data_IF_939221748919
#
_entry.id   IF_939221748919
#
_cell.length_a   1.000
_cell.length_b   1.000
_cell.length_c   1.000
_cell.angle_alpha   90.00
_cell.angle_beta   90.00
_cell.angle_gamma   90.00
#
_symmetry.space_group_name_H-M   'P 1'
#
loop_
_entity.id
_entity.type
_entity.pdbx_description
1 polymer ?
#
# COMPACT_ATOMS: atom_id res chain seq x y z
N UNK A 1 2.26 -13.18 33.92
CA UNK A 1 2.32 -11.50 33.46
C UNK A 1 1.46 -11.17 31.98
N UNK A 2 0.87 -10.53 31.72
CA UNK A 2 0.20 -10.31 30.22
C UNK A 2 1.29 -9.73 28.94
N UNK A 3 1.38 -10.22 28.10
CA UNK A 3 2.21 -10.24 26.88
C UNK A 3 1.66 -8.38 26.44
N UNK A 4 2.77 -7.73 26.44
CA UNK A 4 2.44 -6.24 25.94
C UNK A 4 2.64 -6.11 24.31
N UNK A 5 1.41 -5.92 23.77
CA UNK A 5 2.03 -5.29 22.40
C UNK A 5 0.78 -4.13 21.71
N UNK A 6 1.85 -3.47 21.02
CA UNK A 6 1.09 -2.51 20.44
C UNK A 6 0.95 -2.86 19.00
N UNK A 7 -0.35 -2.63 18.72
CA UNK A 7 -1.07 -2.79 17.72
C UNK A 7 -1.43 -1.64 16.65
N UNK A 8 -1.16 -1.49 15.54
CA UNK A 8 -1.27 -0.27 14.92
C UNK A 8 -2.06 -0.46 13.16
N UNK A 9 -3.54 0.24 13.02
CA UNK A 9 -4.58 -0.05 12.29
C UNK A 9 -4.80 1.24 11.84
N UNK A 10 -5.79 0.97 10.86
CA UNK A 10 -6.44 2.26 10.11
C UNK A 10 -7.78 2.35 11.00
N UNK A 11 -8.02 3.74 10.87
CA UNK A 11 -9.83 3.41 11.85
C UNK A 11 -10.70 2.32 10.92
N UNK A 12 -11.05 0.84 10.73
CA UNK A 12 -11.48 0.46 10.18
C UNK A 12 -12.59 -0.68 11.50
N UNK A 13 -13.84 -0.58 11.15
CA UNK A 13 -14.78 -0.99 11.88
C UNK A 13 -14.63 -2.50 12.49
N UNK A 14 -14.40 -3.53 12.01
CA UNK A 14 -13.20 -4.88 11.67
C UNK A 14 -12.40 -4.92 12.84
N UNK A 15 -11.46 -3.71 13.63
CA UNK A 15 -10.74 -4.10 14.25
C UNK A 15 -11.23 -3.25 15.73
N UNK A 16 -11.96 -2.75 15.50
CA UNK A 16 -13.15 -1.45 16.58
C UNK A 16 -12.98 -2.24 17.55
N UNK A 17 -13.54 -3.45 18.11
CA UNK A 17 -13.71 -4.37 18.77
C UNK A 17 -12.87 -4.41 19.72
N UNK A 18 -11.46 -4.56 19.63
CA UNK A 18 -10.19 -4.95 19.71
C UNK A 18 -9.93 -3.50 20.72
N UNK A 19 -10.03 -2.62 19.69
CA UNK A 19 -9.41 -0.75 19.50
C UNK A 19 -10.70 -0.36 21.95
N UNK A 20 -12.14 -0.83 21.10
CA UNK A 20 -12.78 -0.42 22.43
C UNK A 20 -12.89 -0.86 23.91
N UNK A 21 -12.16 -2.10 23.74
CA UNK A 21 -12.21 -3.33 23.94
C UNK A 21 -13.65 -4.14 24.54
N UNK A 22 -14.02 -4.10 23.52
CA UNK A 22 -15.66 -5.16 23.66
C UNK A 22 -14.77 -6.61 23.22
N UNK A 23 -14.13 -6.70 22.48
CA UNK A 23 -12.90 -7.92 22.64
C UNK A 23 -11.42 -8.15 23.46
N UNK A 24 -11.08 -8.68 24.21
CA UNK A 24 -10.12 -8.83 24.70
C UNK A 24 -9.26 -10.04 24.58
N UNK A 25 -8.05 -9.83 24.08
CA UNK A 25 -8.07 -11.71 23.85
C UNK A 25 -7.05 -11.89 25.37
N UNK A 26 -6.79 -13.13 25.72
CA UNK A 26 -6.63 -13.51 27.16
C UNK A 26 -5.15 -13.67 26.94
N UNK A 27 -4.53 -13.39 27.60
CA UNK A 27 -3.27 -13.00 28.37
C UNK A 27 -2.52 -12.01 28.07
N UNK A 28 -3.02 -11.08 26.87
CA UNK A 28 -2.26 -9.26 25.84
C UNK A 28 -3.11 -8.99 26.57
N UNK A 29 -2.44 -7.61 26.81
CA UNK A 29 -2.44 -6.22 27.05
C UNK A 29 -2.36 -5.61 25.84
N UNK A 30 -3.58 -4.71 25.23
CA UNK A 30 -3.24 -4.31 23.98
C UNK A 30 -3.39 -2.87 23.92
N UNK A 31 -2.10 -1.88 23.22
CA UNK A 31 -2.41 -0.83 22.70
C UNK A 31 -2.71 -0.69 22.08
N UNK A 32 -4.14 -0.01 21.20
CA UNK A 32 -4.59 -0.25 19.70
C UNK A 32 -4.04 1.21 19.38
N UNK A 33 -3.15 1.79 18.35
CA UNK A 33 -2.96 2.94 17.81
C UNK A 33 -3.66 2.67 16.37
N UNK A 34 -4.72 4.44 16.21
CA UNK A 34 -5.54 4.36 14.94
C UNK A 34 -4.64 5.38 14.34
N UNK A 35 -3.67 5.37 13.12
CA UNK A 35 -3.16 6.19 11.74
C UNK A 35 -4.18 5.83 10.37
N UNK A 36 -3.90 6.89 9.75
CA UNK A 36 -4.07 6.66 8.12
C UNK A 36 -3.52 5.81 7.59
N UNK A 37 -4.22 4.52 6.78
CA UNK A 37 -3.24 3.82 5.93
C UNK A 37 -1.85 4.37 5.64
N UNK A 38 -1.84 5.77 4.70
CA UNK A 38 -0.66 5.59 3.84
C UNK A 38 0.29 6.47 5.36
N UNK A 39 0.16 7.23 6.30
CA UNK A 39 1.23 7.11 7.28
C UNK A 39 1.44 6.19 8.18
N UNK A 40 0.54 5.19 8.35
CA UNK A 40 0.78 3.51 8.88
C UNK A 40 1.50 2.84 8.18
N UNK A 41 1.51 2.64 7.17
CA UNK A 41 2.54 1.53 6.04
C UNK A 41 3.70 2.29 6.10
N UNK A 42 3.86 3.76 5.61
CA UNK A 42 5.23 4.56 5.52
C UNK A 42 5.56 4.28 6.57
N UNK A 43 5.38 4.61 7.81
CA UNK A 43 6.08 4.66 9.42
C UNK A 43 6.63 3.16 9.61
N UNK A 44 5.94 2.19 9.50
CA UNK A 44 6.19 0.45 9.64
C UNK A 44 7.10 -0.05 8.41
N UNK A 45 6.87 0.36 7.36
CA UNK A 45 8.34 -0.15 6.53
C UNK A 45 10.00 1.07 6.76
N UNK A 46 9.55 1.94 7.54
CA UNK A 46 10.30 3.09 7.74
C UNK A 46 11.22 2.36 8.89
N UNK A 47 10.03 2.30 10.07
CA UNK A 47 10.82 2.17 11.80
C UNK A 47 10.58 0.85 12.28
N UNK A 48 9.60 -0.51 11.38
CA UNK A 48 9.70 -1.33 12.00
C UNK A 48 8.90 -0.90 13.66
N UNK A 49 7.74 -0.12 13.86
CA UNK A 49 7.22 -0.09 15.06
C UNK A 49 6.08 -0.37 15.77
N UNK A 50 5.60 -1.57 15.31
CA UNK A 50 4.85 -2.23 15.60
C UNK A 50 4.34 -3.57 15.61
N UNK A 51 4.15 -4.33 16.70
CA UNK A 51 4.35 -5.37 16.91
C UNK A 51 3.37 -6.30 16.39
N UNK A 52 2.44 -5.59 15.43
CA UNK A 52 1.14 -6.05 14.83
C UNK A 52 0.58 -4.83 14.20
N UNK A 53 0.44 -4.76 12.49
CA UNK A 53 0.38 -3.97 11.81
C UNK A 53 -0.72 -4.04 10.54
N UNK A 54 -1.61 -3.58 10.55
CA UNK A 54 -2.20 -3.26 9.31
C UNK A 54 -1.05 -3.29 7.89
N UNK A 55 -1.01 -3.80 7.03
CA UNK A 55 -0.06 -3.77 5.92
C UNK A 55 -0.53 -4.02 4.72
N UNK A 56 -0.28 -3.03 3.71
CA UNK A 56 -0.66 -3.46 2.65
C UNK A 56 0.09 -4.58 1.39
N UNK A 57 -0.78 -5.60 1.16
CA UNK A 57 -0.58 -7.11 0.61
C UNK A 57 0.91 -6.66 -0.76
N UNK A 58 0.53 -5.89 -1.34
CA UNK A 58 1.99 -5.38 -2.25
C UNK A 58 3.04 -5.43 -1.42
N UNK A 59 3.25 -4.30 -1.09
CA UNK A 59 4.37 -3.63 0.02
C UNK A 59 4.59 -4.95 1.21
N UNK A 60 3.80 -5.57 1.72
CA UNK A 60 4.28 -6.94 2.33
C UNK A 60 5.21 -7.98 1.63
N UNK A 61 4.50 -8.09 0.14
CA UNK A 61 5.14 -8.96 -0.78
C UNK A 61 6.55 -8.63 -1.21
N UNK A 62 7.10 -7.34 -1.50
CA UNK A 62 7.60 -6.70 -1.87
C UNK A 62 9.01 -6.41 -0.24
N UNK A 63 8.59 -5.89 0.62
CA UNK A 63 9.24 -6.45 1.90
C UNK A 63 9.98 -7.96 1.87
N UNK A 64 9.37 -8.85 1.88
CA UNK A 64 9.40 -10.34 2.18
C UNK A 64 10.73 -10.11 1.09
N UNK A 65 10.25 -9.51 -0.18
CA UNK A 65 11.53 -9.97 -1.75
C UNK A 65 12.89 -9.48 -1.19
N UNK A 66 12.54 -8.23 -0.68
CA UNK A 66 13.85 -7.58 -0.40
C UNK A 66 14.11 -7.62 0.36
N UNK A 67 13.97 -7.89 1.53
CA UNK A 67 14.39 -8.27 2.46
C UNK A 67 15.59 -9.16 2.92
N UNK A 68 16.91 -8.71 3.83
CA UNK A 68 17.84 -9.67 3.99
C UNK A 68 17.63 -10.50 5.17
N UNK A 69 16.42 -9.83 5.79
CA UNK A 69 16.41 -10.91 7.21
C UNK A 69 16.62 -9.79 8.55
N UNK A 70 17.72 -8.58 8.00
CA UNK A 70 17.60 -7.49 9.48
C UNK A 70 16.47 -6.70 9.37
N UNK A 71 15.26 -6.71 8.74
CA UNK A 71 14.02 -5.90 8.65
C UNK A 71 13.08 -6.29 8.13
N UNK A 72 11.86 -5.95 8.67
CA UNK A 72 10.56 -6.43 7.93
C UNK A 72 10.76 -7.93 8.11
N UNK A 73 10.93 -9.01 9.32
CA UNK A 73 10.93 -9.67 9.72
C UNK A 73 9.50 -10.19 10.35
N UNK A 74 8.28 -10.18 9.16
CA UNK A 74 7.24 -9.74 9.34
C UNK A 74 6.56 -11.15 9.19
N UNK A 75 5.30 -11.97 9.97
CA UNK A 75 4.39 -12.72 9.48
C UNK A 75 3.10 -12.39 9.53
N UNK A 76 2.64 -12.34 8.00
CA UNK A 76 1.68 -11.75 7.39
C UNK A 76 0.64 -13.01 8.51
N UNK A 77 -0.64 -12.66 8.85
CA UNK A 77 -1.82 -13.26 9.04
C UNK A 77 -2.94 -12.91 7.90
N UNK A 78 -3.73 -14.59 7.67
CA UNK A 78 -4.17 -14.23 6.92
C UNK A 78 -6.10 -13.39 6.81
N UNK A 79 -5.73 -12.03 7.74
CA UNK A 79 -6.57 -11.73 7.86
C UNK A 79 -7.10 -10.27 7.48
N UNK A 80 -8.15 -10.39 6.49
CA UNK A 80 -8.09 -8.90 5.09
C UNK A 80 -9.20 -8.10 5.29
N UNK A 81 -8.41 -7.03 6.00
CA UNK A 81 -9.36 -5.78 6.66
C UNK A 81 -10.31 -5.09 5.53
N UNK A 82 -9.87 -5.03 4.20
CA UNK A 82 -10.37 -4.31 3.29
C UNK A 82 -10.80 -5.03 2.50
N UNK A 83 -11.96 -5.17 1.70
CA UNK A 83 -12.25 -5.04 0.47
C UNK A 83 -13.02 -4.21 -0.49
N UNK A 84 -12.55 -3.82 -1.76
CA UNK A 84 -12.80 -2.92 -2.57
C UNK A 84 -12.85 -2.68 -3.85
N UNK A 85 -13.21 -2.31 -5.05
CA UNK A 85 -13.17 -2.20 -6.25
C UNK A 85 -11.91 -1.13 -6.66
N UNK A 86 -11.16 -1.16 -6.71
CA UNK A 86 -9.92 -0.03 -6.82
C UNK A 86 -9.56 1.06 -7.92
N UNK A 87 -10.44 0.45 -9.30
CA UNK A 87 -10.59 1.68 -9.83
C UNK A 87 -11.79 2.46 -10.38
N UNK A 88 -12.76 1.98 -9.20
CA UNK A 88 -14.06 2.86 -8.78
C UNK A 88 -13.97 4.42 -8.48
N UNK A 89 -12.57 4.61 -7.98
CA UNK A 89 -12.91 5.71 -7.60
C UNK A 89 -11.26 6.35 -8.81
N UNK A 90 -11.13 6.27 -10.29
CA UNK A 90 -10.37 6.98 -10.85
C UNK A 90 -11.09 8.43 -11.24
N UNK A 91 -9.89 9.20 -10.95
CA UNK A 91 -10.60 10.46 -12.07
C UNK A 91 -10.04 10.96 -13.13
N UNK A 92 -10.14 11.19 -13.97
CA UNK A 92 -9.84 11.72 -15.21
C UNK A 92 -10.10 12.89 -15.25
N UNK A 93 -9.67 13.89 -15.73
CA UNK A 93 -9.48 15.17 -16.69
C UNK A 93 -10.99 15.00 -17.65
N UNK A 94 -11.49 15.97 -17.15
CA UNK A 94 -12.69 15.93 -18.39
C UNK A 94 -12.59 16.04 -19.79
N UNK A 95 -11.63 17.58 -20.04
CA UNK A 95 -10.85 17.84 -21.20
C UNK A 95 -9.74 16.57 -22.15
N UNK A 96 -9.64 15.10 -21.33
CA UNK A 96 -8.95 14.80 -21.86
C UNK A 96 -9.19 13.68 -22.82
N UNK A 97 -10.38 13.50 -22.89
CA UNK A 97 -10.91 13.07 -24.43
C UNK A 97 -10.59 10.95 -23.66
N UNK A 98 -10.53 10.59 -22.45
CA UNK A 98 -10.71 9.47 -21.78
C UNK A 98 -11.49 8.98 -21.46
N UNK A 99 -12.94 8.41 -21.91
CA UNK A 99 -13.88 7.84 -22.07
C UNK A 99 -14.43 6.44 -21.42
N UNK A 100 -13.22 5.44 -21.08
CA UNK A 100 -12.84 4.18 -20.54
C UNK A 100 -11.46 4.22 -20.26
N UNK A 101 -11.40 2.90 -19.28
CA UNK A 101 -10.18 2.26 -18.89
C UNK A 101 -9.33 1.58 -20.35
N UNK A 102 -9.61 1.46 -21.51
CA UNK A 102 -9.06 1.17 -22.58
C UNK A 102 -8.30 2.72 -23.48
N UNK A 103 -8.52 3.51 -23.16
CA UNK A 103 -8.10 5.04 -23.23
C UNK A 103 -6.97 5.54 -22.99
N UNK A 104 -6.51 4.50 -21.45
CA UNK A 104 -5.42 5.00 -21.03
C UNK A 104 -4.28 4.07 -20.96
N UNK A 105 -3.76 3.64 -22.48
CA UNK A 105 -2.64 3.39 -22.97
C UNK A 105 -1.77 4.28 -23.41
N UNK A 106 -0.57 4.69 -23.08
CA UNK A 106 -0.26 5.78 -23.64
C UNK A 106 0.05 7.26 -22.72
N UNK A 107 -0.80 6.88 -21.38
CA UNK A 107 -0.92 8.22 -20.61
C UNK A 107 -0.21 8.48 -18.80
N UNK A 108 -0.16 9.58 -19.03
CA UNK A 108 0.34 9.36 -17.57
C UNK A 108 -0.99 9.34 -16.37
N UNK A 109 -0.27 8.38 -15.55
CA UNK A 109 -1.29 8.13 -14.28
C UNK A 109 -0.78 8.53 -12.86
N UNK A 110 -1.73 9.08 -12.13
CA UNK A 110 -1.15 9.74 -10.92
C UNK A 110 -1.66 8.63 -9.98
N UNK A 111 -0.80 8.15 -8.96
CA UNK A 111 -1.13 7.17 -7.45
C UNK A 111 -0.70 7.55 -6.88
N UNK A 112 -0.73 7.57 -5.67
CA UNK A 112 0.09 7.72 -4.14
C UNK A 112 0.95 7.88 -3.82
N UNK A 113 1.30 6.01 -4.20
CA UNK A 113 2.88 5.19 -4.41
C UNK A 113 2.25 4.07 -5.47
N UNK A 114 3.49 4.05 -6.41
CA UNK A 114 3.04 2.42 -7.31
C UNK A 114 3.20 1.53 -7.12
N UNK A 115 3.74 0.98 -6.28
CA UNK A 115 4.06 -0.37 -4.81
C UNK A 115 2.64 -0.52 -4.39
N UNK A 116 1.69 0.64 -3.86
CA UNK A 116 0.51 0.40 -3.33
C UNK A 116 -0.47 -0.31 -4.04
N UNK A 117 -1.19 -1.67 -3.06
CA UNK A 117 -1.96 -2.22 -3.43
C UNK A 117 -3.15 -2.54 -4.72
N UNK A 118 -3.64 -0.87 -4.00
CA UNK A 118 -4.66 -1.03 -5.44
C UNK A 118 -4.44 -0.11 -6.56
N UNK A 119 -2.86 0.44 -6.51
CA UNK A 119 -2.18 0.62 -8.04
C UNK A 119 -1.74 -0.72 -8.70
N UNK A 120 -1.43 -1.64 -8.24
CA UNK A 120 -1.14 -2.89 -8.55
C UNK A 120 -2.24 -3.75 -8.76
N UNK A 121 -3.93 -3.83 -8.01
CA UNK A 121 -4.83 -4.30 -8.61
C UNK A 121 -4.93 -3.33 -10.14
N UNK A 122 -5.41 -2.16 -10.31
CA UNK A 122 -5.45 -1.24 -11.05
C UNK A 122 -4.57 -1.43 -12.16
N UNK A 123 -2.93 -1.75 -12.08
CA UNK A 123 -2.18 -2.61 -13.56
C UNK A 123 -3.28 -4.13 -13.74
N UNK A 124 -3.27 -4.65 -12.89
CA UNK A 124 -3.45 -6.12 -13.37
C UNK A 124 -4.87 -5.98 -14.15
N UNK A 125 -6.21 -5.08 -14.08
CA UNK A 125 -7.07 -4.84 -14.61
C UNK A 125 -6.72 -4.03 -16.46
N UNK A 126 -6.02 -3.18 -15.96
CA UNK A 126 -5.39 -2.43 -17.24
C UNK A 126 -4.79 -3.75 -18.16
N UNK A 127 -4.18 -4.28 -17.94
CA UNK A 127 -3.33 -5.69 -18.61
C UNK A 127 -4.60 -6.74 -18.85
N UNK A 128 -5.43 -7.13 -17.97
CA UNK A 128 -5.92 -8.18 -18.07
C UNK A 128 -7.00 -8.04 -19.40
N UNK A 129 -8.08 -7.02 -19.07
CA UNK A 129 -8.95 -6.65 -19.57
C UNK A 129 -8.72 -6.10 -21.04
N UNK A 130 -7.52 -5.25 -21.14
CA UNK A 130 -7.35 -3.99 -22.23
C UNK A 130 -6.48 -4.44 -23.14
N UNK A 131 -5.23 -5.17 -22.28
CA UNK A 131 -4.06 -6.00 -23.02
C UNK A 131 -3.29 -4.19 -22.61
N UNK A 132 -2.84 -3.74 -21.44
CA UNK A 132 -2.72 -2.54 -21.41
C UNK A 132 -0.97 -2.57 -20.26
N UNK A 133 -0.05 -3.18 -21.08
CA UNK A 133 0.91 -3.36 -19.64
C UNK A 133 1.45 -2.12 -18.89
N UNK A 134 2.21 -2.42 -17.77
CA UNK A 134 2.31 -1.25 -16.96
C UNK A 134 3.75 -0.07 -17.55
N UNK A 135 4.76 -1.10 -18.63
CA UNK A 135 5.33 0.05 -19.62
C UNK A 135 4.48 0.59 -20.38
N UNK A 136 3.26 0.84 -21.16
CA UNK A 136 2.24 1.41 -21.61
C UNK A 136 2.57 2.88 -21.25
N UNK A 137 2.46 3.00 -20.10
CA UNK A 137 2.05 4.13 -18.92
C UNK A 137 3.37 4.72 -18.41
N UNK A 138 3.14 5.79 -18.02
CA UNK A 138 3.93 6.95 -17.47
C UNK A 138 3.61 6.61 -16.32
N UNK A 139 4.36 6.61 -15.24
CA UNK A 139 3.55 6.62 -13.97
C UNK A 139 4.27 7.67 -12.83
N UNK A 140 3.29 8.37 -12.07
CA UNK A 140 3.67 9.68 -10.78
C UNK A 140 3.20 9.27 -9.49
N UNK A 141 4.18 9.00 -8.29
CA UNK A 141 3.81 8.65 -7.27
C UNK A 141 3.33 9.78 -6.22
N UNK A 142 2.67 10.17 -5.84
CA UNK A 142 1.93 11.63 -4.85
C UNK A 142 2.74 11.78 -3.82
N UNK A 143 4.29 10.81 -3.37
CA UNK A 143 5.13 11.61 -2.58
C UNK A 143 6.18 11.38 -2.77
N UNK A 144 7.08 12.50 -1.96
CA UNK A 144 8.45 12.16 -2.49
C UNK A 144 8.91 10.84 -2.02
N UNK A 145 10.27 10.74 -2.95
CA UNK A 145 11.33 9.30 -2.37
C UNK A 145 11.05 9.62 -0.89
N UNK A 146 11.59 10.12 -0.04
CA UNK A 146 11.45 10.25 1.54
C UNK A 146 10.21 9.33 2.02
N UNK A 147 9.05 9.87 2.04
CA UNK A 147 7.87 9.75 2.36
C UNK A 147 7.20 8.68 1.54
N UNK A 148 7.42 8.23 0.87
CA UNK A 148 6.72 7.11 0.07
C UNK A 148 7.10 5.39 0.84
N UNK A 149 5.90 4.52 0.29
CA UNK A 149 6.05 3.50 0.16
C UNK A 149 7.45 2.56 -0.40
N UNK A 150 7.54 2.83 -1.72
CA UNK A 150 8.21 2.82 -2.49
C UNK A 150 9.73 3.15 -2.39
N UNK A 151 9.52 3.90 -1.61
CA UNK A 151 11.24 4.44 -1.51
C UNK A 151 11.73 3.99 -0.02
N UNK A 152 11.16 3.29 1.13
CA UNK A 152 11.48 2.70 1.99
C UNK A 152 12.22 1.23 1.34
N UNK A 153 10.85 1.07 0.24
CA UNK A 153 11.38 -0.62 -0.47
C UNK A 153 12.18 -0.34 -1.26
N UNK A 154 12.98 0.70 -1.74
CA UNK A 154 14.41 0.75 -2.27
C UNK A 154 13.97 0.79 -4.12
N UNK A 155 12.44 1.06 -4.45
CA UNK A 155 11.83 1.19 -5.67
C UNK A 155 13.13 2.04 -6.75
N UNK A 156 12.88 3.31 -5.46
CA UNK A 156 13.90 4.67 -6.20
C UNK A 156 15.52 4.26 -6.98
N UNK A 157 15.89 3.04 -6.57
CA UNK A 157 17.52 2.16 -6.73
C UNK A 157 17.00 0.98 -7.68
N UNK A 158 16.31 0.11 -7.18
CA UNK A 158 15.51 -1.13 -7.61
C UNK A 158 14.38 -1.03 -8.48
N UNK A 159 13.95 -0.31 -9.39
CA UNK A 159 12.60 -0.12 -9.75
C UNK A 159 11.97 -1.32 -10.40
N UNK A 160 10.80 -1.10 -10.78
CA UNK A 160 10.27 -1.89 -11.75
C UNK A 160 10.84 -2.05 -13.43
N UNK A 161 11.48 -2.97 -14.04
CA UNK A 161 11.72 -3.16 -14.96
C UNK A 161 10.83 -2.74 -16.84
N UNK A 162 11.32 -1.90 -16.91
CA UNK A 162 10.51 -1.63 -18.17
C UNK A 162 9.63 -0.47 -17.84
N UNK A 163 9.26 -0.08 -16.50
CA UNK A 163 8.73 0.73 -16.32
C UNK A 163 8.90 2.05 -16.07
N UNK A 164 8.42 3.32 -16.50
CA UNK A 164 8.53 4.71 -15.97
C UNK A 164 8.05 5.14 -14.83
N UNK A 165 8.10 5.86 -13.83
CA UNK A 165 7.62 6.23 -12.83
C UNK A 165 8.69 6.89 -12.42
N UNK A 166 7.87 8.25 -12.18
CA UNK A 166 7.94 9.81 -11.18
C UNK A 166 8.12 9.75 -9.69
N UNK A 167 8.84 10.37 -8.88
CA UNK A 167 8.18 10.85 -7.69
C UNK A 167 7.81 12.41 -7.78
N UNK A 168 7.33 13.06 -6.74
CA UNK A 168 6.73 13.94 -6.47
C UNK A 168 7.62 14.64 -6.18
N UNK A 169 8.31 15.67 -6.54
CA UNK A 169 9.44 16.63 -6.34
C UNK A 169 9.06 18.22 -5.72
N UNK A 170 9.20 18.58 -4.50
CA UNK A 170 8.85 19.62 -4.08
C UNK A 170 9.89 20.89 -4.13
#
# INVERSE_FOLDING_TARGET
MALQLTMAFSDNPRVRPLKDGTVKPQGIDLNCITVDPGNLFQRNLTHDDFDVSEMSISETLLARERGDGSKWNWVALPVFLSRGLFWANLCVNTSSGINGLADLKGKRIGVPDYDMTAALWFRITLKDMYDIEAGDNIWYNGRTKELSHGGALGLDKAGPVGVTHHWLTV
#
